data_IF_356808416208
#
_entry.id   IF_356808416208
#
_cell.length_a   1.000
_cell.length_b   1.000
_cell.length_c   1.000
_cell.angle_alpha   90.00
_cell.angle_beta   90.00
_cell.angle_gamma   90.00
#
_symmetry.space_group_name_H-M   'P 1'
#
loop_
_entity.id
_entity.type
_entity.pdbx_description
1 polymer ?
#
# COMPACT_ATOMS: atom_id res chain seq x y z
N UNK A 1 -43.73 5.52 21.02
CA UNK A 1 -41.94 5.67 21.60
C UNK A 1 -41.27 5.14 20.74
N UNK A 2 -41.25 3.68 20.68
CA UNK A 2 -40.10 3.16 20.13
C UNK A 2 -39.52 3.47 18.69
N UNK A 3 -40.71 3.85 17.87
CA UNK A 3 -39.92 4.51 16.27
C UNK A 3 -39.61 6.16 16.28
N UNK A 4 -39.50 6.43 17.26
CA UNK A 4 -38.87 7.68 17.78
C UNK A 4 -37.80 7.63 18.26
N UNK A 5 -37.41 6.54 18.96
CA UNK A 5 -35.74 6.16 19.44
C UNK A 5 -35.07 5.68 18.13
N UNK A 6 -35.59 4.56 17.95
CA UNK A 6 -34.60 4.26 16.23
C UNK A 6 -34.63 5.49 15.28
N UNK A 7 -35.78 6.16 15.19
CA UNK A 7 -34.97 7.53 14.13
C UNK A 7 -33.90 8.22 14.45
N UNK A 8 -34.24 8.23 15.92
CA UNK A 8 -32.92 9.26 16.69
C UNK A 8 -31.80 8.51 16.15
N UNK A 9 -31.69 7.24 16.58
CA UNK A 9 -30.65 6.55 16.40
C UNK A 9 -29.78 6.66 14.71
N UNK A 10 -31.07 6.56 13.62
CA UNK A 10 -30.62 6.66 12.90
C UNK A 10 -29.98 7.88 12.43
N UNK A 11 -30.26 8.86 12.86
CA UNK A 11 -29.76 10.45 12.81
C UNK A 11 -28.78 10.66 13.18
N UNK A 12 -28.48 9.84 14.07
CA UNK A 12 -26.92 9.95 14.89
C UNK A 12 -26.07 9.05 13.82
N UNK A 13 -26.54 8.28 13.40
CA UNK A 13 -25.34 7.45 12.93
C UNK A 13 -25.37 7.75 11.37
N UNK A 14 -26.33 9.02 10.77
CA UNK A 14 -25.83 9.48 9.68
C UNK A 14 -25.12 10.71 10.24
N UNK A 15 -25.12 11.34 11.24
CA UNK A 15 -24.60 12.81 11.55
C UNK A 15 -22.87 12.08 11.45
N UNK A 16 -22.95 11.17 12.46
CA UNK A 16 -21.67 10.04 12.71
C UNK A 16 -20.61 10.02 11.25
N UNK A 17 -21.46 9.19 10.48
CA UNK A 17 -20.95 9.03 9.43
C UNK A 17 -20.34 10.30 9.00
N UNK A 18 -21.15 11.44 8.51
CA UNK A 18 -20.71 12.67 7.92
C UNK A 18 -19.65 13.26 8.25
N UNK A 19 -19.88 13.06 10.07
CA UNK A 19 -19.00 13.69 10.65
C UNK A 19 -17.27 13.23 10.14
N UNK A 20 -17.42 12.10 10.21
CA UNK A 20 -16.05 11.08 9.95
C UNK A 20 -15.91 11.26 8.53
N UNK A 21 -16.35 10.90 7.64
CA UNK A 21 -16.45 11.38 5.74
C UNK A 21 -15.62 12.46 5.51
N UNK A 22 -16.63 13.68 6.56
CA UNK A 22 -16.10 14.85 5.84
C UNK A 22 -14.48 15.50 6.76
N UNK A 23 -14.59 15.18 7.95
CA UNK A 23 -13.35 15.31 8.58
C UNK A 23 -11.89 14.44 8.03
N UNK A 24 -12.33 13.45 7.65
CA UNK A 24 -11.45 12.87 6.44
C UNK A 24 -11.23 13.57 5.32
N UNK A 25 -12.16 14.07 4.59
CA UNK A 25 -11.73 14.45 3.33
C UNK A 25 -11.01 16.25 3.86
N UNK A 26 -11.30 16.79 4.94
CA UNK A 26 -10.49 17.87 5.02
C UNK A 26 -8.92 17.94 5.22
N UNK A 27 -8.45 16.68 5.22
CA UNK A 27 -7.24 15.82 5.47
C UNK A 27 -6.08 16.59 4.74
N UNK A 28 -6.64 17.04 3.40
CA UNK A 28 -5.29 17.46 2.33
C UNK A 28 -5.02 19.13 2.83
N UNK A 29 -6.25 19.42 3.38
CA UNK A 29 -5.86 20.83 4.46
C UNK A 29 -5.39 21.39 5.62
N UNK A 30 -6.40 19.90 6.54
CA UNK A 30 -6.00 20.36 8.12
C UNK A 30 -5.41 18.88 8.13
N UNK A 31 -4.52 18.10 7.92
CA UNK A 31 -4.23 16.39 7.44
C UNK A 31 -5.24 16.17 8.78
N UNK A 32 -4.49 14.97 8.92
CA UNK A 32 -5.35 13.93 9.98
C UNK A 32 -6.02 14.29 11.48
N UNK A 33 -5.29 15.00 12.20
CA UNK A 33 -5.12 15.69 13.78
C UNK A 33 -6.77 15.99 14.14
N UNK A 34 -7.78 16.68 13.61
CA UNK A 34 -8.93 16.82 13.33
C UNK A 34 -10.02 15.32 13.75
N UNK A 35 -9.99 14.81 12.78
CA UNK A 35 -10.31 13.30 12.79
C UNK A 35 -10.13 12.34 14.21
N UNK A 36 -8.96 12.91 14.36
CA UNK A 36 -7.64 11.96 15.74
C UNK A 36 -8.61 12.26 17.09
N UNK A 37 -8.50 13.92 16.82
CA UNK A 37 -9.10 14.20 18.14
C UNK A 37 -10.77 14.07 18.38
N UNK A 38 -11.51 14.02 17.08
CA UNK A 38 -13.13 13.66 17.21
C UNK A 38 -12.94 12.10 17.75
N UNK A 39 -12.09 11.46 17.69
CA UNK A 39 -12.46 9.90 17.96
C UNK A 39 -12.25 9.95 19.28
N UNK A 40 -11.06 10.40 19.75
CA UNK A 40 -10.41 10.40 21.20
C UNK A 40 -12.12 10.85 21.97
N UNK A 41 -12.31 11.94 21.68
CA UNK A 41 -13.77 12.69 22.22
C UNK A 41 -14.88 11.17 22.09
N UNK A 42 -15.07 10.66 20.92
CA UNK A 42 -16.43 9.73 20.82
C UNK A 42 -15.95 8.90 21.83
N UNK A 43 -14.41 8.36 22.62
CA UNK A 43 -14.22 7.06 23.34
C UNK A 43 -14.40 7.92 24.53
N UNK A 44 -14.42 8.84 24.70
CA UNK A 44 -15.05 9.54 26.06
C UNK A 44 -16.36 9.61 26.55
N UNK A 45 -17.04 9.74 25.44
CA UNK A 45 -18.63 9.99 25.25
C UNK A 45 -19.05 8.59 25.45
N UNK A 46 -18.54 7.88 24.81
CA UNK A 46 -18.63 6.04 25.16
C UNK A 46 -18.82 5.44 26.52
N UNK A 47 -17.36 6.04 26.99
CA UNK A 47 -17.33 5.58 28.31
C UNK A 47 -18.13 6.71 29.54
N UNK A 48 -18.68 7.74 28.83
CA UNK A 48 -19.37 8.63 30.28
C UNK A 48 -20.76 8.46 29.88
N UNK A 49 -21.38 8.05 28.62
CA UNK A 49 -22.58 8.11 28.58
C UNK A 49 -23.12 6.77 28.77
N UNK A 50 -23.83 6.47 29.75
CA UNK A 50 -24.10 5.14 29.91
C UNK A 50 -25.83 5.26 29.72
N UNK A 51 -26.35 5.55 29.14
CA UNK A 51 -27.32 5.61 28.27
C UNK A 51 -28.16 4.20 27.67
N UNK A 52 -29.24 3.93 28.28
CA UNK A 52 -30.09 2.71 28.01
C UNK A 52 -31.16 3.00 27.25
N UNK A 53 -31.47 2.82 26.29
CA UNK A 53 -32.06 3.57 24.98
C UNK A 53 -33.15 1.99 24.75
N UNK A 54 -34.89 2.44 24.99
CA UNK A 54 -35.43 0.71 24.70
C UNK A 54 -36.30 1.39 23.64
N UNK A 55 -35.94 0.46 22.53
CA UNK A 55 -36.24 0.51 21.35
C UNK A 55 -37.08 -0.48 20.29
N UNK A 56 -37.58 -1.80 21.78
CA UNK A 56 -38.78 -2.28 21.59
C UNK A 56 -39.00 -3.16 22.83
N UNK A 57 -40.19 -4.03 23.09
CA UNK A 57 -40.45 -4.89 24.53
C UNK A 57 -39.13 -5.38 24.72
N UNK A 58 -38.61 -5.11 25.32
CA UNK A 58 -37.09 -6.11 26.25
C UNK A 58 -36.37 -5.82 25.22
N UNK A 59 -35.84 -5.13 24.24
CA UNK A 59 -34.78 -4.75 24.16
C UNK A 59 -34.04 -3.13 23.84
N UNK A 60 -33.22 -3.27 24.29
CA UNK A 60 -32.54 -1.93 25.06
C UNK A 60 -31.10 -1.94 24.04
N UNK A 61 -30.97 -0.57 23.78
CA UNK A 61 -29.70 -0.24 22.79
C UNK A 61 -28.97 0.40 23.80
N UNK A 62 -27.56 0.98 23.93
CA UNK A 62 -26.54 1.50 24.27
C UNK A 62 -26.19 2.76 23.26
N UNK A 63 -26.79 3.97 22.55
CA UNK A 63 -26.55 4.89 21.85
C UNK A 63 -25.12 5.23 21.33
N UNK A 64 -24.06 5.50 22.59
CA UNK A 64 -22.72 5.83 22.60
C UNK A 64 -21.95 4.37 22.02
N UNK A 65 -22.00 3.24 22.49
CA UNK A 65 -21.66 1.99 21.77
C UNK A 65 -22.41 1.23 20.67
N UNK A 66 -22.96 1.75 20.44
CA UNK A 66 -24.15 1.32 18.75
C UNK A 66 -23.65 1.95 17.89
N UNK A 67 -23.68 3.85 18.24
CA UNK A 67 -22.71 4.56 17.26
C UNK A 67 -21.63 5.54 17.08
N UNK A 68 -21.39 5.80 18.27
CA UNK A 68 -19.84 5.95 18.83
C UNK A 68 -18.81 4.96 18.14
N UNK A 69 -18.87 4.25 19.31
CA UNK A 69 -18.03 2.82 18.87
C UNK A 69 -17.39 2.30 17.30
N UNK A 70 -18.82 1.96 16.84
CA UNK A 70 -18.77 1.73 15.01
C UNK A 70 -18.31 2.85 14.37
N UNK A 71 -18.71 3.90 15.05
CA UNK A 71 -17.73 5.26 13.60
C UNK A 71 -16.92 5.23 14.15
N UNK A 72 -15.89 5.12 15.48
CA UNK A 72 -14.46 4.45 15.47
C UNK A 72 -13.77 3.57 14.78
N UNK A 73 -14.74 2.51 14.57
CA UNK A 73 -14.28 1.55 13.55
C UNK A 73 -14.57 1.89 12.52
N UNK A 74 -15.20 2.37 11.64
CA UNK A 74 -15.66 3.43 10.25
C UNK A 74 -14.46 4.23 10.16
N UNK A 75 -13.60 4.88 11.18
CA UNK A 75 -12.64 6.20 11.15
C UNK A 75 -11.92 5.05 10.68
N UNK A 76 -11.00 4.11 11.26
CA UNK A 76 -9.90 3.04 11.60
C UNK A 76 -9.95 2.73 9.99
N UNK A 77 -10.91 2.05 9.48
CA UNK A 77 -11.32 1.05 8.24
C UNK A 77 -10.79 2.10 6.97
N UNK A 78 -11.86 3.70 7.41
CA UNK A 78 -11.11 3.87 6.06
C UNK A 78 -9.58 4.90 5.93
N UNK A 79 -8.95 5.16 7.01
CA UNK A 79 -7.61 5.30 7.10
C UNK A 79 -7.17 4.45 6.60
N UNK A 80 -7.09 3.30 7.14
CA UNK A 80 -6.46 1.81 6.34
C UNK A 80 -7.01 1.68 4.99
N UNK A 81 -8.07 2.00 4.68
CA UNK A 81 -7.97 1.95 3.08
C UNK A 81 -7.75 3.04 2.24
N UNK A 82 -7.13 4.45 2.48
CA UNK A 82 -7.03 5.27 2.19
C UNK A 82 -5.70 6.26 1.88
N UNK A 83 -5.59 5.76 3.42
CA UNK A 83 -3.59 6.38 3.65
C UNK A 83 -3.01 5.55 3.90
N UNK A 84 -1.68 5.73 4.04
CA UNK A 84 -0.90 4.68 4.27
C UNK A 84 -0.54 4.06 5.89
N UNK A 85 -0.23 2.54 5.76
CA UNK A 85 -0.34 1.98 6.94
C UNK A 85 0.14 2.70 7.96
N UNK A 86 1.16 3.62 8.38
CA UNK A 86 1.23 4.62 9.06
C UNK A 86 0.68 5.32 10.15
N UNK A 87 0.02 5.91 9.06
CA UNK A 87 -1.57 6.52 9.57
C UNK A 87 -2.14 5.89 10.55
N UNK A 88 -2.79 4.74 9.34
CA UNK A 88 -4.07 3.52 10.44
C UNK A 88 -3.10 3.13 11.90
N UNK A 89 -2.16 2.92 11.89
CA UNK A 89 -1.01 2.70 13.01
C UNK A 89 -1.04 3.14 13.97
N UNK A 90 -1.22 4.71 13.91
CA UNK A 90 -0.99 5.81 14.38
C UNK A 90 -2.67 6.13 15.53
N UNK A 91 -3.33 6.20 14.39
CA UNK A 91 -4.84 6.38 14.54
C UNK A 91 -5.66 5.51 15.74
N UNK A 92 -4.62 3.54 15.21
CA UNK A 92 -5.01 2.73 16.36
C UNK A 92 -4.60 3.01 18.14
N UNK A 93 -3.27 3.19 17.92
CA UNK A 93 -2.23 3.49 19.01
C UNK A 93 -2.66 4.64 20.03
N UNK A 94 -3.10 6.07 19.09
CA UNK A 94 -3.58 6.86 19.61
C UNK A 94 -4.99 6.62 20.29
N UNK A 95 -6.21 5.72 19.37
CA UNK A 95 -6.79 5.84 20.36
C UNK A 95 -6.40 4.87 21.69
N UNK A 96 -5.93 3.58 21.78
CA UNK A 96 -5.72 2.74 22.61
C UNK A 96 -5.18 3.72 23.68
N UNK A 97 -4.35 4.74 23.22
CA UNK A 97 -3.59 5.47 24.48
C UNK A 97 -4.29 6.71 24.95
N UNK A 98 -5.36 6.79 24.20
CA UNK A 98 -6.55 7.86 24.95
C UNK A 98 -7.48 7.43 25.39
N UNK A 99 -7.46 6.22 24.84
CA UNK A 99 -8.38 5.99 25.91
C UNK A 99 -7.77 5.25 27.33
N UNK A 100 -7.40 4.97 27.41
CA UNK A 100 -6.54 4.23 28.69
C UNK A 100 -6.05 5.32 29.49
N UNK A 101 -5.79 6.52 29.00
CA UNK A 101 -5.43 8.06 30.03
C UNK A 101 -6.69 8.30 30.51
N UNK A 102 -7.34 8.60 29.74
CA UNK A 102 -9.21 9.35 30.23
C UNK A 102 -9.50 8.27 31.11
N UNK A 103 -9.59 6.83 30.91
CA UNK A 103 -9.79 5.87 32.00
C UNK A 103 -8.94 6.26 33.20
N UNK A 104 -7.45 6.12 33.21
CA UNK A 104 -6.99 6.65 34.47
C UNK A 104 -7.03 7.83 35.28
N UNK A 105 -7.49 8.98 34.36
CA UNK A 105 -8.13 10.36 35.20
C UNK A 105 -9.43 10.61 35.51
N UNK A 106 -10.31 9.46 34.88
CA UNK A 106 -11.39 9.62 35.12
C UNK A 106 -11.35 8.49 36.72
N UNK A 107 -10.84 7.57 36.77
CA UNK A 107 -10.70 6.79 37.89
C UNK A 107 -9.79 7.69 38.96
N UNK A 108 -8.88 9.08 38.51
CA UNK A 108 -8.44 9.37 39.78
C UNK A 108 -9.69 10.09 40.09
N UNK A 109 -10.50 11.13 39.23
CA UNK A 109 -11.18 12.14 39.75
C UNK A 109 -12.43 10.81 40.55
N UNK A 110 -12.43 10.32 40.26
CA UNK A 110 -13.58 9.10 40.89
C UNK A 110 -13.72 9.13 42.26
N UNK A 111 -12.18 9.36 42.79
CA UNK A 111 -12.04 9.01 44.21
C UNK A 111 -12.20 10.47 45.12
N UNK A 112 -12.06 11.47 44.21
CA UNK A 112 -12.11 13.03 44.88
C UNK A 112 -13.69 13.41 44.87
N UNK A 113 -14.60 12.56 44.30
CA UNK A 113 -16.29 12.19 44.90
C UNK A 113 -16.21 11.21 46.03
N UNK A 114 -15.58 10.54 46.39
CA UNK A 114 -15.64 9.93 47.33
C UNK A 114 -15.34 10.62 49.06
N UNK A 115 -14.22 11.84 48.76
CA UNK A 115 -14.13 12.65 50.11
C UNK A 115 -14.95 13.32 50.41
N UNK A 116 -15.15 13.20 51.57
CA UNK A 116 -16.45 13.89 52.62
C UNK A 116 -16.00 15.62 52.09
N UNK A 117 -17.16 16.63 51.82
CA UNK A 117 -17.29 17.92 51.24
C UNK A 117 -17.10 18.22 49.87
N UNK A 118 -16.93 17.23 48.83
CA UNK A 118 -17.09 17.24 47.48
C UNK A 118 -18.24 17.39 46.57
N UNK A 119 -19.12 18.58 46.31
CA UNK A 119 -19.88 18.67 46.08
C UNK A 119 -20.28 18.41 44.13
N UNK A 120 -20.78 17.40 44.13
CA UNK A 120 -21.13 16.64 42.70
C UNK A 120 -22.43 17.24 41.77
N UNK A 121 -22.07 17.88 41.20
CA UNK A 121 -23.64 18.75 39.94
C UNK A 121 -24.58 18.00 40.09
N UNK A 122 -25.48 18.46 40.10
CA UNK A 122 -27.12 18.05 40.19
C UNK A 122 -26.93 17.55 38.86
N UNK A 123 -27.28 15.73 38.63
CA UNK A 123 -27.29 15.22 37.50
C UNK A 123 -26.23 14.62 37.32
N UNK A 124 -24.89 14.73 37.44
CA UNK A 124 -24.01 13.54 38.14
C UNK A 124 -24.03 12.78 38.67
N UNK A 125 -24.30 11.15 38.73
CA UNK A 125 -24.63 10.32 39.95
C UNK A 125 -22.98 9.77 40.41
N UNK A 126 -22.71 9.60 41.19
CA UNK A 126 -21.45 8.93 41.67
C UNK A 126 -21.54 8.02 40.65
N UNK A 127 -21.98 6.55 40.55
CA UNK A 127 -22.32 5.86 39.61
C UNK A 127 -21.70 5.78 38.31
N UNK A 128 -22.21 7.10 37.79
CA UNK A 128 -21.59 7.59 36.42
C UNK A 128 -20.43 8.19 35.95
N UNK A 129 -19.94 8.56 37.69
CA UNK A 129 -18.33 8.51 37.32
C UNK A 129 -16.91 7.65 37.55
N UNK A 130 -17.65 6.48 38.51
CA UNK A 130 -16.85 5.72 38.97
C UNK A 130 -16.97 4.68 37.94
N UNK A 131 -15.93 5.08 37.23
CA UNK A 131 -15.51 3.97 36.13
C UNK A 131 -14.84 2.45 36.93
N UNK A 132 -16.05 1.87 36.82
CA UNK A 132 -14.84 0.76 36.98
C UNK A 132 -13.89 0.19 36.05
N UNK A 133 -13.02 0.38 37.27
CA UNK A 133 -11.13 -0.15 36.04
C UNK A 133 -11.19 -1.68 35.31
N UNK A 134 -12.28 -2.06 35.96
CA UNK A 134 -12.33 -3.32 34.50
C UNK A 134 -12.86 -3.09 33.56
N UNK A 135 -14.28 -2.41 33.70
CA UNK A 135 -14.56 -2.23 32.41
C UNK A 135 -13.96 -1.19 31.31
N UNK A 136 -12.83 -0.39 32.13
CA UNK A 136 -12.50 0.52 31.40
C UNK A 136 -11.08 -0.48 30.62
N UNK A 137 -10.58 -1.36 31.60
CA UNK A 137 -9.25 -2.34 31.02
C UNK A 137 -10.09 -3.01 29.85
N UNK A 138 -10.90 -3.79 29.61
CA UNK A 138 -11.86 -4.62 28.65
C UNK A 138 -12.45 -3.38 27.93
N UNK A 139 -12.17 -2.19 27.89
CA UNK A 139 -13.01 -1.82 26.89
C UNK A 139 -11.75 -1.59 26.17
N UNK A 140 -10.40 -0.68 26.45
CA UNK A 140 -9.36 -0.91 25.98
C UNK A 140 -8.78 -1.62 25.14
N UNK A 141 -8.69 -3.15 25.67
CA UNK A 141 -8.19 -4.62 25.33
C UNK A 141 -8.93 -4.79 23.66
N UNK A 142 -9.90 -4.51 24.19
CA UNK A 142 -11.02 -5.10 23.31
C UNK A 142 -11.23 -3.61 21.71
N UNK A 143 -10.95 -2.23 22.09
CA UNK A 143 -11.44 -1.32 20.88
C UNK A 143 -9.54 -1.82 20.85
N UNK A 144 -8.62 -1.99 20.89
CA UNK A 144 -6.88 -3.00 20.33
C UNK A 144 -7.35 -3.94 19.59
N UNK A 145 -8.00 -4.67 19.86
CA UNK A 145 -8.15 -5.72 19.13
C UNK A 145 -9.42 -5.79 18.29
N UNK A 146 -10.40 -5.13 17.95
CA UNK A 146 -11.07 -4.30 16.92
C UNK A 146 -10.82 -3.88 16.33
N UNK A 147 -9.88 -2.60 16.31
CA UNK A 147 -9.47 -2.46 15.49
C UNK A 147 -8.40 -2.87 14.93
N UNK A 148 -7.90 -3.80 15.18
CA UNK A 148 -6.56 -4.90 14.34
C UNK A 148 -7.66 -5.37 13.68
N UNK A 149 -8.72 -6.28 14.35
CA UNK A 149 -9.32 -7.35 14.05
C UNK A 149 -10.30 -6.56 12.41
N UNK A 150 -10.95 -5.52 12.34
CA UNK A 150 -11.59 -5.13 11.25
C UNK A 150 -10.78 -4.92 10.35
N UNK A 151 -8.93 -5.05 10.57
CA UNK A 151 -8.00 -4.82 9.24
C UNK A 151 -7.82 -6.35 8.63
N UNK A 152 -7.61 -7.48 9.89
CA UNK A 152 -7.65 -8.34 8.80
C UNK A 152 -8.75 -9.30 8.01
N UNK A 153 -9.68 -8.83 8.76
CA UNK A 153 -11.11 -9.34 8.22
C UNK A 153 -11.42 -8.55 6.79
N UNK A 154 -11.54 -7.61 6.58
CA UNK A 154 -11.21 -6.76 5.59
C UNK A 154 -10.19 -6.85 4.44
N UNK A 155 -9.42 -7.37 4.80
CA UNK A 155 -8.03 -8.16 4.14
C UNK A 155 -8.95 -9.20 3.41
N UNK A 156 -9.08 -9.74 4.81
CA UNK A 156 -9.58 -11.87 3.99
C UNK A 156 -10.59 -11.68 3.16
N UNK A 157 -11.63 -10.87 3.47
CA UNK A 157 -12.87 -10.79 2.50
C UNK A 157 -12.49 -10.26 1.34
N UNK A 158 -11.43 -9.61 0.90
CA UNK A 158 -10.63 -8.76 0.10
C UNK A 158 -10.36 -9.70 -1.21
N UNK A 159 -10.14 -10.39 -0.45
CA UNK A 159 -9.60 -11.87 -1.38
C UNK A 159 -10.91 -12.69 -2.46
N UNK A 160 -12.02 -12.61 -1.62
CA UNK A 160 -12.81 -13.46 -1.85
C UNK A 160 -13.98 -12.17 -2.87
N UNK A 161 -13.70 -11.60 -2.67
CA UNK A 161 -15.27 -10.33 -3.15
C UNK A 161 -14.22 -8.89 -3.76
N UNK A 162 -15.05 -8.69 -4.78
CA UNK A 162 -14.58 -7.37 -5.60
C UNK A 162 -15.41 -6.21 -5.54
N UNK A 163 -16.10 -6.57 -4.83
CA UNK A 163 -17.26 -5.35 -4.37
C UNK A 163 -17.20 -4.86 -2.67
N UNK A 164 -16.68 -3.59 -2.74
CA UNK A 164 -16.25 -2.88 -1.82
C UNK A 164 -17.37 -2.68 -0.48
N UNK A 165 -18.63 -2.62 -0.85
CA UNK A 165 -19.87 -2.76 0.02
C UNK A 165 -19.64 -3.87 1.07
N UNK A 166 -19.61 -5.30 0.13
CA UNK A 166 -19.16 -5.96 0.72
C UNK A 166 -18.08 -6.51 1.47
N UNK A 167 -16.81 -6.26 1.43
CA UNK A 167 -15.39 -5.99 1.92
C UNK A 167 -15.69 -5.36 3.45
N UNK A 168 -16.36 -4.38 3.02
CA UNK A 168 -16.85 -2.88 4.81
C UNK A 168 -17.58 -3.49 5.30
N UNK A 169 -18.78 -3.98 4.88
CA UNK A 169 -19.79 -4.19 5.60
C UNK A 169 -19.67 -5.56 6.62
N UNK A 170 -18.90 -6.79 5.67
CA UNK A 170 -18.20 -7.85 6.32
C UNK A 170 -17.33 -7.59 7.64
N UNK A 171 -16.87 -6.52 7.46
CA UNK A 171 -15.72 -6.59 8.49
C UNK A 171 -16.12 -5.73 9.65
N UNK A 172 -17.08 -5.01 9.25
CA UNK A 172 -17.50 -4.05 10.40
C UNK A 172 -18.82 -5.03 10.95
N UNK A 173 -19.60 -5.65 10.42
CA UNK A 173 -20.49 -6.33 11.17
C UNK A 173 -20.34 -7.81 11.62
N UNK A 174 -18.51 -8.23 11.41
CA UNK A 174 -18.19 -9.54 11.66
C UNK A 174 -17.63 -8.83 13.35
N UNK A 175 -16.69 -7.99 13.15
CA UNK A 175 -16.21 -7.49 14.37
C UNK A 175 -16.84 -6.89 15.23
N UNK A 176 -17.95 -6.08 14.89
CA UNK A 176 -19.02 -5.45 16.25
C UNK A 176 -19.50 -6.72 16.53
N UNK A 177 -20.14 -7.66 16.01
CA UNK A 177 -20.93 -8.46 16.92
C UNK A 177 -19.60 -9.82 17.26
N UNK A 178 -18.44 -9.43 17.33
CA UNK A 178 -17.46 -10.44 18.60
C UNK A 178 -17.28 -9.43 19.48
N UNK A 179 -17.45 -8.10 19.14
CA UNK A 179 -17.29 -7.19 20.62
C UNK A 179 -18.44 -7.07 21.09
N UNK A 180 -19.42 -7.42 20.48
CA UNK A 180 -20.64 -7.14 21.06
C UNK A 180 -20.70 -8.57 22.35
N UNK A 181 -20.44 -10.08 22.35
CA UNK A 181 -20.18 -10.99 23.00
C UNK A 181 -19.52 -10.70 23.61
N UNK A 182 -18.17 -10.66 23.70
CA UNK A 182 -17.02 -10.09 24.28
C UNK A 182 -17.22 -9.25 26.12
N UNK A 183 -17.59 -8.22 25.34
CA UNK A 183 -17.51 -6.71 25.93
C UNK A 183 -18.64 -6.95 26.74
N UNK A 184 -20.10 -7.71 26.27
CA UNK A 184 -21.25 -8.07 27.47
C UNK A 184 -21.13 -9.21 28.14
N UNK A 185 -20.26 -10.11 27.80
CA UNK A 185 -20.04 -11.50 28.48
C UNK A 185 -18.70 -10.53 29.80
N UNK A 186 -18.24 -9.94 29.66
CA UNK A 186 -17.24 -9.41 30.42
C UNK A 186 -17.79 -8.89 31.45
N UNK A 187 -18.57 -7.68 30.93
CA UNK A 187 -18.97 -6.51 31.95
C UNK A 187 -20.67 -6.51 32.76
N UNK A 188 -21.56 -7.64 31.88
CA UNK A 188 -22.65 -8.00 32.15
C UNK A 188 -22.94 -9.54 32.98
N UNK A 189 -21.92 -9.90 33.31
CA UNK A 189 -22.01 -11.14 34.47
C UNK A 189 -22.98 -11.46 35.28
N UNK A 190 -23.40 -12.52 35.38
CA UNK A 190 -24.25 -12.64 36.38
C UNK A 190 -26.25 -12.15 36.20
N UNK A 191 -25.98 -11.54 35.10
CA UNK A 191 -27.84 -10.61 34.73
C UNK A 191 -28.16 -11.93 34.49
N UNK A 192 -29.64 -12.00 34.65
CA UNK A 192 -30.75 -13.31 33.63
C UNK A 192 -31.13 -12.80 32.31
N UNK A 193 -31.08 -11.91 31.70
CA UNK A 193 -31.19 -11.18 30.22
C UNK A 193 -30.32 -10.70 30.27
N UNK A 194 -28.84 -12.00 29.83
CA UNK A 194 -27.87 -11.64 29.33
C UNK A 194 -27.81 -12.06 27.95
N UNK A 195 -28.56 -12.93 27.90
CA UNK A 195 -28.43 -13.34 26.19
C UNK A 195 -29.52 -12.52 25.20
N UNK A 196 -30.42 -11.89 25.57
CA UNK A 196 -31.18 -11.31 24.98
C UNK A 196 -30.15 -9.63 24.86
N UNK A 197 -29.56 -9.19 26.13
CA UNK A 197 -28.43 -7.93 25.59
C UNK A 197 -27.67 -8.18 24.85
N UNK A 198 -26.95 -9.30 24.73
CA UNK A 198 -26.30 -9.69 23.73
C UNK A 198 -26.74 -9.83 21.87
N UNK A 199 -27.87 -10.31 21.89
CA UNK A 199 -28.60 -10.32 20.81
C UNK A 199 -28.96 -8.91 20.16
N UNK A 200 -29.62 -7.94 21.24
CA UNK A 200 -29.87 -6.78 20.74
C UNK A 200 -28.75 -5.50 20.90
N UNK A 201 -27.69 -6.35 21.47
CA UNK A 201 -26.06 -5.25 21.19
C UNK A 201 -26.27 -5.87 19.58
N UNK A 202 -25.82 -7.28 19.44
CA UNK A 202 -25.57 -7.51 18.08
C UNK A 202 -26.21 -7.09 17.04
N UNK A 203 -27.72 -6.75 17.08
CA UNK A 203 -28.24 -6.18 15.97
C UNK A 203 -28.66 -4.82 15.89
N UNK A 204 -28.72 -4.14 16.94
CA UNK A 204 -28.21 -2.60 16.72
C UNK A 204 -26.84 -2.57 15.99
N UNK A 205 -25.73 -2.78 16.25
CA UNK A 205 -24.54 -2.52 16.04
C UNK A 205 -24.38 -2.65 14.51
N UNK A 206 -24.90 -4.05 14.13
CA UNK A 206 -25.00 -4.71 12.65
C UNK A 206 -26.00 -3.49 11.93
N UNK A 207 -27.08 -2.95 11.68
CA UNK A 207 -27.94 -2.19 11.34
C UNK A 207 -26.98 -0.55 11.21
N UNK A 208 -26.21 -0.08 12.48
CA UNK A 208 -25.60 1.13 12.22
C UNK A 208 -24.48 0.79 11.24
N UNK A 209 -23.51 -0.64 11.15
CA UNK A 209 -22.14 -0.85 10.59
C UNK A 209 -23.10 -1.41 9.10
N UNK A 210 -23.91 -1.80 8.79
CA UNK A 210 -24.27 -1.85 7.25
C UNK A 210 -24.46 -0.32 6.83
N UNK A 211 -25.21 0.48 7.98
CA UNK A 211 -25.42 2.15 7.43
C UNK A 211 -23.86 2.87 6.74
N UNK A 212 -23.36 2.38 7.70
CA UNK A 212 -21.82 3.27 7.53
C UNK A 212 -20.85 2.21 6.53
N UNK A 213 -21.40 0.96 6.04
CA UNK A 213 -20.31 0.64 4.81
C UNK A 213 -21.38 1.07 3.76
N UNK A 214 -22.47 1.20 3.69
CA UNK A 214 -23.29 2.02 2.92
C UNK A 214 -22.42 3.32 2.28
N UNK A 215 -22.59 4.15 3.56
CA UNK A 215 -21.95 5.81 3.73
C UNK A 215 -20.09 5.65 2.78
N UNK A 216 -19.60 4.57 3.49
CA UNK A 216 -18.23 4.34 3.13
C UNK A 216 -17.80 4.15 1.21
N UNK A 217 -18.64 3.47 1.11
CA UNK A 217 -19.08 2.76 -0.64
C UNK A 217 -19.37 3.93 -1.07
N UNK A 218 -20.10 5.32 -0.76
CA UNK A 218 -20.69 5.81 -1.65
C UNK A 218 -19.82 6.93 -1.44
N UNK A 219 -18.95 7.16 -0.54
CA UNK A 219 -17.94 8.15 -0.21
C UNK A 219 -16.83 7.98 -1.28
N UNK A 220 -16.19 6.49 -0.98
CA UNK A 220 -15.33 6.38 -1.74
C UNK A 220 -15.24 6.11 -3.38
N UNK A 221 -17.10 6.02 -3.69
CA UNK A 221 -17.26 6.01 -5.40
C UNK A 221 -16.95 7.38 -5.94
N UNK A 222 -17.80 8.15 -5.16
CA UNK A 222 -17.86 9.33 -5.34
C UNK A 222 -16.98 10.88 -5.77
N UNK A 223 -16.36 10.49 -4.16
CA UNK A 223 -15.60 11.07 -3.59
C UNK A 223 -14.09 10.80 -4.28
N UNK A 224 -13.71 9.54 -4.18
CA UNK A 224 -12.42 9.58 -3.89
C UNK A 224 -11.98 8.58 -5.08
N UNK A 225 -12.54 8.70 -6.05
CA UNK A 225 -12.38 7.37 -7.07
C UNK A 225 -11.06 6.85 -7.63
N UNK A 226 -10.00 7.48 -7.63
CA UNK A 226 -8.81 7.42 -7.91
C UNK A 226 -7.10 7.67 -6.86
N UNK A 227 -7.70 6.40 -6.06
CA UNK A 227 -6.56 6.26 -5.41
C UNK A 227 -6.61 4.16 -5.45
N UNK A 228 -4.82 3.80 -6.14
CA UNK A 228 -5.29 2.50 -6.15
C UNK A 228 -5.41 1.76 -4.58
N UNK A 229 -6.17 0.98 -4.95
CA UNK A 229 -6.54 -0.29 -4.00
C UNK A 229 -5.32 -0.79 -3.74
N UNK A 230 -4.71 -0.53 -1.99
CA UNK A 230 -3.77 -1.39 -1.56
C UNK A 230 -4.20 -2.72 -2.12
N UNK A 231 -3.03 -3.26 -3.08
CA UNK A 231 -3.42 -4.71 -3.93
C UNK A 231 -3.77 -5.90 -2.52
N UNK A 232 -3.78 -6.92 -2.55
CA UNK A 232 -4.22 -8.33 -1.91
C UNK A 232 -3.34 -8.60 -1.69
N UNK A 233 -2.60 -7.98 -0.26
CA UNK A 233 -1.47 -8.77 0.19
C UNK A 233 -2.16 -10.35 1.14
N UNK A 234 -0.81 -10.89 1.55
CA UNK A 234 -1.57 -11.92 2.18
C UNK A 234 -1.34 -11.27 3.63
N UNK A 235 -2.11 -12.47 4.57
CA UNK A 235 -2.56 -11.73 6.10
C UNK A 235 -1.14 -11.94 6.92
N UNK A 236 -0.33 -12.43 6.59
CA UNK A 236 0.74 -12.31 6.74
C UNK A 236 1.49 -10.75 6.54
N UNK A 237 1.19 -10.15 5.58
CA UNK A 237 1.34 -8.57 4.63
C UNK A 237 0.73 -7.79 5.89
N UNK A 238 -0.17 -7.82 6.40
CA UNK A 238 -0.93 -7.17 7.72
C UNK A 238 0.10 -7.05 8.99
N UNK A 239 0.56 -7.92 9.19
CA UNK A 239 1.56 -7.83 10.44
C UNK A 239 2.93 -7.56 9.88
N UNK A 240 3.28 -7.40 8.61
CA UNK A 240 4.48 -7.00 7.80
C UNK A 240 4.09 -5.61 7.15
N UNK A 241 2.97 -5.22 7.09
CA UNK A 241 2.84 -4.04 6.39
C UNK A 241 2.42 -3.03 7.72
N UNK A 242 2.25 -3.28 8.78
CA UNK A 242 2.21 -2.90 10.21
C UNK A 242 4.36 -2.72 10.82
N UNK A 243 4.39 -3.13 9.86
CA UNK A 243 6.82 -2.94 10.20
C UNK A 243 6.83 -2.55 8.57
N UNK A 244 8.06 -1.58 9.12
CA UNK A 244 8.77 -0.78 8.05
C UNK A 244 9.40 -1.69 7.09
N UNK A 245 8.98 -2.46 6.57
CA UNK A 245 9.51 -3.71 5.52
C UNK A 245 8.86 -2.92 3.94
N UNK A 246 7.42 -2.83 3.79
CA UNK A 246 7.21 -2.59 2.70
C UNK A 246 7.68 -1.06 2.47
N UNK A 247 7.66 -0.08 3.57
CA UNK A 247 8.25 1.48 2.92
C UNK A 247 9.35 0.92 2.18
N UNK A 248 9.97 -0.15 3.06
CA UNK A 248 11.85 0.20 2.99
C UNK A 248 12.00 -0.96 0.91
N UNK A 249 11.14 -1.98 1.12
CA UNK A 249 11.10 -2.54 -0.12
C UNK A 249 10.79 -1.59 -1.65
N UNK A 250 9.42 -0.74 -1.02
CA UNK A 250 9.14 0.46 -2.29
C UNK A 250 9.89 1.26 -2.27
N UNK A 251 10.77 1.85 -0.96
CA UNK A 251 12.25 3.13 -1.31
C UNK A 251 13.20 2.15 -2.16
N UNK A 252 13.66 0.85 -1.45
CA UNK A 252 14.19 0.06 -2.14
C UNK A 252 13.97 -0.80 -3.77
N UNK A 253 13.06 -0.53 -4.43
CA UNK A 253 12.39 -0.52 -5.66
C UNK A 253 12.83 0.64 -6.06
N UNK A 254 12.25 2.01 -5.20
CA UNK A 254 12.28 3.17 -6.35
C UNK A 254 14.06 3.90 -6.58
N UNK A 255 14.37 3.41 -5.44
CA UNK A 255 15.68 3.59 -5.50
C UNK A 255 16.95 2.44 -6.84
N UNK A 256 16.45 1.48 -6.81
CA UNK A 256 17.35 0.56 -8.15
C UNK A 256 16.79 0.30 -8.96
N UNK A 257 15.04 0.63 -9.46
CA UNK A 257 14.26 0.64 -10.67
C UNK A 257 14.05 1.50 -11.71
N UNK A 258 13.95 2.36 -12.83
CA UNK A 258 13.83 3.09 -13.68
C UNK A 258 11.79 3.25 -13.71
N UNK A 259 11.73 4.23 -13.33
CA UNK A 259 10.21 4.17 -13.03
C UNK A 259 9.53 4.21 -14.26
N UNK A 260 9.51 4.16 -15.91
CA UNK A 260 8.91 3.91 -17.30
C UNK A 260 9.14 2.77 -17.58
N UNK A 261 10.44 2.10 -17.41
CA UNK A 261 10.32 0.65 -17.81
C UNK A 261 10.45 -0.37 -17.08
N UNK A 262 10.10 -0.45 -16.10
CA UNK A 262 10.47 -0.90 -14.49
C UNK A 262 11.77 -2.00 -15.16
N UNK A 263 12.38 -1.69 -15.53
CA UNK A 263 14.09 -2.47 -15.08
C UNK A 263 14.78 -1.68 -14.08
N UNK A 264 16.23 -2.51 -14.07
CA UNK A 264 17.12 -1.95 -13.28
C UNK A 264 17.69 -0.55 -13.42
N UNK A 265 17.86 0.72 -12.96
CA UNK A 265 18.24 1.88 -13.15
C UNK A 265 20.17 1.90 -12.58
N UNK A 266 20.49 2.94 -13.99
CA UNK A 266 22.10 3.51 -13.68
C UNK A 266 22.53 3.23 -12.32
N UNK A 267 22.39 3.36 -11.16
CA UNK A 267 22.49 3.39 -9.56
C UNK A 267 22.46 1.53 -9.30
N UNK A 268 21.91 1.04 -9.77
CA UNK A 268 22.17 -0.33 -9.73
C UNK A 268 22.91 -1.46 -9.99
N UNK A 269 22.69 -0.52 -11.31
CA UNK A 269 24.32 -1.27 -12.41
C UNK A 269 25.53 -0.36 -12.13
N UNK A 270 25.21 0.53 -11.92
CA UNK A 270 26.99 1.00 -11.01
C UNK A 270 27.73 0.22 -9.76
N UNK A 271 26.71 -0.05 -9.05
CA UNK A 271 26.94 -1.78 -8.13
C UNK A 271 27.16 -3.15 -8.14
N UNK A 272 25.95 -3.49 -9.54
CA UNK A 272 26.21 -5.09 -9.96
C UNK A 272 27.35 -5.43 -10.97
N UNK A 273 28.16 -4.39 -11.73
CA UNK A 273 28.80 -4.42 -12.51
C UNK A 273 30.09 -4.78 -11.66
N UNK A 274 30.64 -4.16 -10.93
CA UNK A 274 31.95 -4.40 -10.10
C UNK A 274 31.57 -5.73 -9.49
N UNK A 275 30.89 -6.32 -8.97
CA UNK A 275 30.86 -7.23 -8.00
C UNK A 275 30.31 -8.34 -8.94
N UNK A 276 29.85 -8.51 -10.39
CA UNK A 276 29.91 -9.41 -11.42
C UNK A 276 31.11 -9.74 -12.03
N UNK A 277 31.87 -8.81 -12.24
CA UNK A 277 33.36 -8.64 -12.83
C UNK A 277 34.51 -9.64 -11.42
N UNK A 278 34.06 -9.28 -10.38
CA UNK A 278 34.69 -9.81 -9.05
C UNK A 278 34.00 -11.18 -9.08
N UNK A 279 33.59 -11.71 -9.45
CA UNK A 279 32.52 -12.80 -9.12
C UNK A 279 33.48 -14.26 -10.37
N UNK A 280 33.41 -13.55 -12.12
CA UNK A 280 33.78 -13.38 -12.97
C UNK A 280 35.46 -13.78 -12.46
N UNK A 281 36.15 -12.82 -12.13
CA UNK A 281 37.92 -13.63 -12.12
C UNK A 281 37.76 -14.33 -10.94
N UNK A 282 37.05 -14.62 -9.96
CA UNK A 282 37.31 -15.43 -8.63
C UNK A 282 37.19 -16.98 -9.57
N UNK A 283 35.54 -17.33 -10.43
CA UNK A 283 35.32 -18.33 -10.62
C UNK A 283 35.94 -18.74 -12.11
N UNK A 284 36.57 -17.76 -12.37
CA UNK A 284 37.09 -17.57 -14.03
C UNK A 284 35.82 -18.10 -14.79
N UNK A 285 34.61 -17.60 -14.70
CA UNK A 285 33.27 -18.08 -15.74
C UNK A 285 33.53 -16.45 -16.62
N UNK A 286 33.08 -16.49 -17.85
CA UNK A 286 33.05 -16.02 -18.67
C UNK A 286 32.10 -14.45 -18.17
N UNK A 287 32.36 -13.24 -18.76
CA UNK A 287 30.51 -12.27 -18.22
C UNK A 287 31.16 -11.28 -19.53
N UNK A 288 29.81 -11.19 -19.81
CA UNK A 288 29.79 -10.06 -20.87
C UNK A 288 28.93 -9.16 -20.91
N UNK A 289 29.31 -7.91 -20.96
CA UNK A 289 28.31 -6.52 -20.79
C UNK A 289 27.50 -6.08 -21.99
N UNK A 290 26.94 -5.66 -22.79
CA UNK A 290 25.97 -5.62 -23.56
C UNK A 290 25.77 -3.99 -23.31
N UNK A 291 25.80 -2.82 -24.19
CA UNK A 291 25.73 -1.50 -24.36
C UNK A 291 24.37 -1.99 -25.40
N UNK A 292 23.30 -1.05 -25.81
CA UNK A 292 22.09 -1.28 -26.26
C UNK A 292 21.49 0.10 -26.42
N UNK A 293 21.77 0.51 -27.76
CA UNK A 293 21.36 1.98 -28.10
C UNK A 293 20.11 1.89 -28.75
N UNK A 294 18.78 2.99 -29.00
CA UNK A 294 18.04 2.77 -29.60
C UNK A 294 18.45 3.78 -31.06
N UNK A 295 18.48 3.29 -31.79
CA UNK A 295 18.75 4.07 -32.95
C UNK A 295 17.50 4.97 -33.58
N UNK A 296 18.46 5.99 -33.69
CA UNK A 296 17.74 7.14 -34.46
C UNK A 296 15.76 7.66 -32.74
N UNK A 297 16.19 7.61 -32.04
CA UNK A 297 15.27 8.04 -31.01
C UNK A 297 14.88 8.74 -30.77
N UNK A 298 15.91 10.19 -31.16
CA UNK A 298 15.19 11.56 -31.10
C UNK A 298 14.35 11.93 -31.93
N UNK A 299 14.48 11.11 -33.24
CA UNK A 299 13.35 11.44 -34.66
C UNK A 299 12.58 11.24 -34.53
N UNK A 300 12.26 10.29 -34.16
CA UNK A 300 10.71 9.32 -32.81
C UNK A 300 10.39 9.99 -32.63
N UNK A 301 10.90 10.59 -31.17
CA UNK A 301 10.48 12.01 -30.42
C UNK A 301 9.92 13.39 -30.97
N UNK A 302 10.89 13.56 -31.89
CA UNK A 302 10.80 15.10 -32.28
C UNK A 302 9.34 14.54 -33.32
N UNK A 303 9.28 13.67 -34.55
CA UNK A 303 8.35 13.43 -34.83
C UNK A 303 6.73 12.71 -35.10
N UNK A 304 6.64 12.28 -33.86
CA UNK A 304 5.75 11.23 -33.22
C UNK A 304 5.42 11.90 -31.76
N UNK A 305 6.21 12.29 -30.94
CA UNK A 305 5.85 12.87 -29.75
C UNK A 305 6.49 11.82 -28.48
N UNK A 306 6.72 12.61 -27.48
CA UNK A 306 7.48 11.51 -25.99
C UNK A 306 6.42 10.45 -25.47
N UNK A 307 5.35 10.56 -25.76
CA UNK A 307 4.68 9.62 -25.81
C UNK A 307 4.67 8.08 -26.27
N UNK A 308 4.89 8.59 -27.67
CA UNK A 308 5.06 7.44 -28.41
C UNK A 308 6.39 6.86 -28.31
N UNK A 309 7.49 7.75 -28.16
CA UNK A 309 9.20 7.21 -27.41
C UNK A 309 9.08 6.37 -26.22
N UNK A 310 8.16 7.19 -25.34
CA UNK A 310 7.74 6.01 -23.87
C UNK A 310 7.43 4.51 -24.28
N UNK A 311 6.53 4.28 -25.24
CA UNK A 311 6.37 3.30 -25.50
C UNK A 311 7.38 2.38 -26.09
N UNK A 312 8.19 3.01 -27.06
CA UNK A 312 9.15 2.38 -27.87
C UNK A 312 10.13 1.94 -26.61
N UNK A 313 10.57 2.88 -25.58
CA UNK A 313 11.50 2.01 -24.51
C UNK A 313 10.83 1.19 -23.67
N UNK A 314 9.40 1.42 -23.17
CA UNK A 314 9.16 0.32 -22.93
C UNK A 314 9.08 -1.49 -23.50
N UNK A 315 8.90 -0.73 -24.62
CA UNK A 315 8.67 -2.16 -25.96
C UNK A 315 10.63 -3.07 -26.19
N UNK A 316 11.21 -2.05 -25.78
CA UNK A 316 12.76 -2.18 -25.48
C UNK A 316 13.21 -2.89 -24.57
N UNK A 317 12.50 -3.02 -23.31
CA UNK A 317 13.04 -2.75 -22.16
C UNK A 317 12.36 -4.41 -21.62
N UNK A 318 10.56 -4.49 -22.42
CA UNK A 318 10.11 -5.62 -22.44
C UNK A 318 11.07 -6.70 -23.27
N UNK A 319 11.26 -6.46 -24.40
CA UNK A 319 11.55 -7.58 -24.96
C UNK A 319 13.28 -8.17 -24.17
N UNK A 320 13.88 -7.05 -23.93
CA UNK A 320 15.40 -7.60 -23.40
C UNK A 320 15.19 -8.26 -22.06
N UNK A 321 13.96 -7.76 -21.43
CA UNK A 321 13.47 -8.81 -20.04
C UNK A 321 13.31 -9.97 -20.62
N UNK A 322 12.22 -10.64 -21.44
CA UNK A 322 12.14 -11.79 -21.49
C UNK A 322 13.40 -12.04 -22.28
N UNK A 323 14.02 -11.77 -22.59
CA UNK A 323 15.55 -12.52 -23.34
C UNK A 323 16.43 -13.34 -22.40
N UNK A 324 16.48 -12.17 -21.28
CA UNK A 324 16.90 -12.56 -20.23
C UNK A 324 16.78 -13.75 -19.24
N UNK A 325 18.11 -14.26 -18.78
CA UNK A 325 17.87 -15.07 -17.87
C UNK A 325 17.43 -14.59 -16.51
N UNK A 326 17.54 -15.49 -15.70
CA UNK A 326 17.28 -14.94 -13.54
C UNK A 326 18.65 -14.47 -13.25
N UNK A 327 19.31 -14.72 -13.80
CA UNK A 327 20.98 -14.57 -13.18
C UNK A 327 21.44 -13.56 -14.09
N UNK A 328 20.76 -13.01 -15.59
CA UNK A 328 21.26 -11.92 -15.96
C UNK A 328 20.71 -10.49 -15.50
N UNK A 329 21.04 -9.50 -15.76
CA UNK A 329 20.66 -8.39 -15.30
C UNK A 329 20.21 -7.18 -16.52
N UNK A 330 19.42 -6.72 -16.94
CA UNK A 330 19.12 -5.87 -17.57
C UNK A 330 18.83 -4.27 -16.39
N UNK A 331 19.47 -3.12 -17.20
CA UNK A 331 19.04 -2.00 -16.79
C UNK A 331 18.71 -0.88 -17.72
N UNK A 332 18.10 -0.08 -17.60
CA UNK A 332 18.05 1.57 -18.46
C UNK A 332 19.47 2.36 -17.88
N UNK A 333 19.96 2.49 -18.55
CA UNK A 333 21.46 3.43 -18.26
C UNK A 333 21.07 5.13 -18.33
N UNK A 334 20.11 5.23 -18.96
CA UNK A 334 19.84 6.59 -19.32
C UNK A 334 18.87 6.61 -20.47
N UNK A 335 18.61 7.95 -20.60
CA UNK A 335 17.65 8.11 -21.97
C UNK A 335 17.30 7.26 -23.20
N UNK A 336 17.56 6.80 -23.62
CA UNK A 336 17.09 6.03 -25.01
C UNK A 336 18.53 4.31 -25.02
N UNK A 337 19.23 4.40 -23.93
CA UNK A 337 20.46 3.27 -23.62
C UNK A 337 20.12 2.25 -22.61
N UNK A 338 20.49 1.35 -22.80
CA UNK A 338 19.68 -0.13 -22.21
C UNK A 338 21.29 -0.94 -21.60
N UNK A 339 21.95 -1.65 -20.47
CA UNK A 339 22.87 -2.56 -20.52
C UNK A 339 22.79 -3.89 -20.39
N UNK A 340 23.14 -4.31 -20.64
CA UNK A 340 23.05 -6.21 -19.83
C UNK A 340 24.22 -6.63 -19.39
N UNK A 341 23.91 -6.66 -18.30
CA UNK A 341 25.40 -7.93 -17.59
C UNK A 341 24.77 -9.65 -17.96
N UNK A 342 25.17 -10.36 -18.80
CA UNK A 342 25.32 -11.83 -19.17
C UNK A 342 26.05 -12.33 -18.14
N UNK A 343 25.78 -13.10 -17.17
CA UNK A 343 26.41 -13.90 -16.14
C UNK A 343 27.39 -15.51 -16.78
N UNK A 344 28.12 -15.59 -16.97
CA UNK A 344 28.28 -16.92 -17.46
C UNK A 344 27.98 -16.95 -19.33
N UNK A 345 28.15 -16.02 -19.74
CA UNK A 345 28.50 -15.81 -21.32
C UNK A 345 29.64 -15.55 -21.97
N UNK A 346 30.15 -16.13 -22.92
CA UNK A 346 31.24 -15.51 -23.34
C UNK A 346 30.78 -14.84 -24.39
N UNK A 347 31.64 -14.29 -25.32
CA UNK A 347 31.48 -13.49 -26.39
C UNK A 347 30.61 -13.79 -27.41
N UNK A 348 30.78 -15.32 -27.74
CA UNK A 348 29.50 -15.87 -28.82
C UNK A 348 28.19 -15.89 -28.55
N UNK A 349 27.67 -16.20 -27.07
CA UNK A 349 26.75 -16.73 -26.44
C UNK A 349 26.28 -14.84 -26.34
N UNK A 350 27.13 -14.06 -25.76
CA UNK A 350 26.33 -12.80 -25.52
C UNK A 350 25.93 -11.94 -27.02
N UNK A 351 26.98 -12.12 -28.15
CA UNK A 351 26.15 -12.03 -29.55
C UNK A 351 24.71 -12.79 -29.90
N UNK A 352 24.60 -13.74 -29.83
CA UNK A 352 24.19 -15.05 -30.00
C UNK A 352 22.58 -14.16 -29.64
N UNK A 353 22.75 -13.80 -27.77
CA UNK A 353 21.70 -12.98 -27.55
C UNK A 353 21.16 -11.95 -27.89
N UNK A 354 21.93 -10.72 -28.24
CA UNK A 354 21.96 -9.64 -28.71
C UNK A 354 21.40 -9.51 -30.15
N UNK A 355 21.75 -10.60 -31.21
CA UNK A 355 20.64 -11.12 -32.46
C UNK A 355 19.92 -11.18 -32.54
N UNK A 356 19.11 -12.32 -31.50
CA UNK A 356 18.00 -12.67 -31.01
C UNK A 356 17.59 -11.22 -30.62
N UNK A 357 17.55 -10.80 -29.99
CA UNK A 357 17.15 -9.34 -29.53
C UNK A 357 16.62 -8.44 -30.70
N UNK A 358 17.78 -8.39 -31.64
CA UNK A 358 17.25 -7.54 -32.84
C UNK A 358 16.37 -8.12 -33.73
N UNK A 359 16.59 -9.45 -33.42
CA UNK A 359 15.45 -10.10 -34.40
C UNK A 359 14.22 -10.01 -34.23
N UNK A 360 13.73 -10.16 -32.86
CA UNK A 360 12.63 -10.18 -31.99
C UNK A 360 12.05 -8.49 -32.04
N UNK A 361 13.11 -7.91 -32.38
CA UNK A 361 12.64 -6.00 -32.03
C UNK A 361 12.43 -5.74 -33.66
N UNK A 362 12.93 -6.47 -34.43
CA UNK A 362 12.45 -6.11 -35.80
C UNK A 362 11.07 -6.43 -36.03
N UNK A 363 10.49 -7.65 -35.47
CA UNK A 363 9.69 -8.52 -35.86
C UNK A 363 8.53 -7.87 -35.08
N UNK A 364 8.51 -7.16 -33.90
CA UNK A 364 7.91 -6.94 -32.76
C UNK A 364 7.69 -5.32 -33.11
N UNK A 365 8.62 -4.63 -33.94
CA UNK A 365 8.83 -3.31 -33.94
C UNK A 365 8.00 -2.27 -34.74
N UNK A 366 6.49 -3.08 -34.77
CA UNK A 366 6.08 -1.74 -35.55
C UNK A 366 4.67 -1.76 -34.29
N UNK A 367 5.43 -0.29 -33.50
CA UNK A 367 4.11 0.41 -32.46
C UNK A 367 3.18 1.10 -33.56
N UNK A 368 1.93 0.56 -33.46
CA UNK A 368 0.60 0.89 -33.84
C UNK A 368 0.61 2.29 -33.46
N UNK A 369 0.77 3.09 -34.85
CA UNK A 369 0.55 4.74 -34.13
C UNK A 369 -0.72 5.07 -35.45
N UNK A 370 -2.09 6.02 -34.94
CA UNK A 370 -3.21 6.10 -35.69
C UNK A 370 -2.96 6.25 -37.30
N UNK A 371 -1.75 6.51 -37.44
CA UNK A 371 -1.38 7.44 -38.85
C UNK A 371 -0.47 6.44 -39.65
N UNK A 372 0.09 5.18 -38.88
CA UNK A 372 0.84 4.22 -39.39
C UNK A 372 1.96 3.32 -38.20
N UNK A 373 2.82 2.98 -39.10
CA UNK A 373 3.95 2.07 -37.41
C UNK A 373 5.39 2.79 -38.33
N UNK A 374 6.09 2.92 -36.95
CA UNK A 374 7.49 3.13 -36.40
C UNK A 374 7.80 1.87 -36.52
N UNK A 375 9.12 2.06 -37.46
CA UNK A 375 10.02 0.76 -37.23
C UNK A 375 11.74 1.15 -36.41
N UNK A 376 11.86 0.19 -35.33
CA UNK A 376 12.52 0.57 -34.61
C UNK A 376 13.76 -0.57 -34.91
N UNK A 377 14.77 -0.17 -35.05
CA UNK A 377 16.31 -0.62 -34.56
C UNK A 377 17.02 -0.55 -33.49
N UNK A 378 18.17 -1.01 -32.83
CA UNK A 378 19.11 -0.70 -31.77
C UNK A 378 20.40 -1.24 -32.78
N UNK A 379 21.23 -0.60 -32.07
CA UNK A 379 22.73 -0.77 -31.98
C UNK A 379 23.24 -1.14 -30.73
N UNK A 380 24.03 -2.69 -30.89
CA UNK A 380 24.67 -3.37 -29.74
C UNK A 380 26.10 -2.97 -29.71
N UNK A 381 26.72 -2.97 -28.79
CA UNK A 381 28.47 -2.71 -28.67
C UNK A 381 28.36 -4.10 -27.47
N UNK A 382 29.40 -5.08 -27.52
CA UNK A 382 28.97 -5.90 -26.67
C UNK A 382 30.83 -5.75 -25.92
N UNK A 383 31.52 -6.00 -24.88
CA UNK A 383 32.73 -6.65 -24.30
C UNK A 383 32.51 -7.46 -23.56
N UNK A 384 33.44 -8.82 -23.25
CA UNK A 384 33.57 -10.06 -22.66
C UNK A 384 35.12 -10.05 -21.82
N UNK A 385 34.61 -10.03 -20.45
CA UNK A 385 35.30 -10.58 -19.54
C UNK A 385 36.10 -11.41 -19.74
N UNK A 386 37.40 -12.04 -19.62
CA UNK A 386 38.42 -12.99 -20.04
C UNK A 386 38.91 -13.33 -20.92
N UNK A 387 38.08 -12.42 -21.98
CA UNK A 387 38.05 -12.79 -23.60
C UNK A 387 38.59 -11.53 -23.71
N UNK A 388 38.76 -10.38 -23.77
CA UNK A 388 38.73 -9.26 -24.04
C UNK A 388 40.22 -8.87 -23.18
N UNK A 389 41.30 -9.10 -23.57
CA UNK A 389 42.48 -9.23 -22.80
C UNK A 389 42.75 -7.49 -22.61
N UNK A 390 42.00 -6.33 -23.11
CA UNK A 390 42.05 -4.79 -22.56
C UNK A 390 41.09 -4.76 -21.44
N UNK A 391 40.15 -5.80 -21.10
CA UNK A 391 39.09 -5.28 -20.49
C UNK A 391 39.43 -6.22 -18.62
N UNK A 392 40.48 -5.48 -18.10
CA UNK A 392 40.75 -5.82 -16.82
C UNK A 392 39.96 -5.22 -15.60
N UNK A 393 39.18 -4.53 -15.31
CA UNK A 393 37.98 -3.84 -14.68
C UNK A 393 36.31 -3.65 -15.16
N UNK A 394 36.03 -3.56 -14.66
CA UNK A 394 34.12 -3.22 -14.59
C UNK A 394 34.31 -1.55 -15.63
N UNK A 395 35.31 -0.51 -15.17
CA UNK A 395 35.17 0.59 -16.33
C UNK A 395 35.65 0.07 -17.41
N UNK A 396 37.11 -0.96 -17.58
CA UNK A 396 37.47 -0.80 -19.09
C UNK A 396 36.36 -1.92 -20.07
N UNK A 397 35.94 -2.83 -19.13
CA UNK A 397 34.62 -3.60 -20.06
C UNK A 397 33.25 -2.64 -20.15
N UNK A 398 33.13 -1.83 -19.82
CA UNK A 398 31.99 -0.60 -20.21
C UNK A 398 32.71 -0.02 -21.37
N UNK A 399 33.79 0.29 -21.33
CA UNK A 399 34.22 1.76 -21.95
C UNK A 399 34.38 0.71 -23.03
N UNK A 400 35.00 -0.62 -23.60
CA UNK A 400 35.29 -1.37 -24.45
C UNK A 400 32.97 -1.51 -25.20
N UNK A 401 32.58 -1.92 -24.18
CA UNK A 401 31.27 -2.00 -25.01
C UNK A 401 30.65 -0.78 -25.71
N UNK A 402 31.40 0.78 -24.93
CA UNK A 402 30.94 1.66 -25.80
C UNK A 402 31.47 2.23 -26.85
N UNK A 403 32.71 1.71 -27.04
CA UNK A 403 33.44 1.83 -28.20
C UNK A 403 33.10 1.34 -29.61
N UNK A 404 32.49 0.15 -29.20
CA UNK A 404 31.97 -1.05 -30.15
C UNK A 404 30.60 -0.66 -30.21
N UNK A 405 29.84 -0.22 -29.61
CA UNK A 405 28.40 0.66 -29.82
C UNK A 405 28.75 1.98 -30.66
N UNK A 406 29.60 2.88 -30.09
CA UNK A 406 30.03 3.98 -31.25
C UNK A 406 30.44 3.62 -32.86
N UNK A 407 31.28 2.38 -32.77
CA UNK A 407 31.62 2.02 -34.30
C UNK A 407 30.39 1.56 -35.17
N UNK A 408 29.47 0.94 -34.21
CA UNK A 408 28.14 0.65 -34.67
C UNK A 408 27.16 1.14 -35.40
N UNK A 409 27.15 2.15 -34.83
CA UNK A 409 26.35 3.67 -35.27
C UNK A 409 27.08 4.38 -36.19
N UNK A 410 28.48 4.58 -36.53
CA UNK A 410 29.06 5.24 -37.13
C UNK A 410 29.18 4.27 -38.93
N UNK A 411 28.98 2.74 -38.48
CA UNK A 411 29.23 1.57 -39.90
C UNK A 411 27.40 1.52 -40.28
N UNK A 412 26.34 2.28 -39.93
CA UNK A 412 25.34 2.88 -40.57
C UNK A 412 23.92 1.97 -39.23
N UNK A 413 24.53 1.96 -38.07
CA UNK A 413 23.22 1.36 -36.94
C UNK A 413 22.81 0.01 -37.60
N UNK A 414 21.94 -0.16 -36.63
CA UNK A 414 21.30 -1.83 -36.58
C UNK A 414 21.89 -2.81 -36.89
N UNK A 415 23.14 -3.10 -35.94
CA UNK A 415 24.23 -4.29 -35.73
C UNK A 415 24.74 -4.08 -34.57
N UNK A 416 25.02 -5.50 -34.42
CA UNK A 416 25.47 -5.97 -33.10
C UNK A 416 27.32 -5.67 -33.33
N UNK A 417 27.96 -5.18 -32.59
CA UNK A 417 29.83 -5.39 -32.52
C UNK A 417 30.46 -5.95 -31.67
N UNK A 418 31.06 -6.91 -31.38
CA UNK A 418 31.18 -7.49 -30.17
C UNK A 418 32.71 -8.13 -30.94
N UNK A 419 33.52 -7.65 -31.97
CA UNK A 419 34.94 -7.68 -32.21
C UNK A 419 35.29 -6.57 -32.35
N UNK A 420 36.57 -6.15 -32.50
CA UNK A 420 37.25 -5.00 -33.54
C UNK A 420 36.98 -4.92 -34.65
N UNK A 421 36.58 -4.51 -35.53
CA UNK A 421 36.93 -4.66 -36.79
C UNK A 421 37.90 -4.20 -37.46
N UNK A 422 38.59 -5.01 -38.65
CA UNK A 422 39.73 -4.62 -39.04
C UNK A 422 39.13 -3.04 -39.38
N UNK A 423 41.03 -2.10 -39.31
CA UNK A 423 40.86 -1.05 -39.50
C UNK A 423 41.03 -0.62 -41.25
N UNK A 424 40.12 -0.33 -40.84
CA UNK A 424 39.72 0.17 -42.39
C UNK A 424 40.76 1.20 -43.01
N UNK A 425 41.64 0.65 -43.46
CA UNK A 425 43.22 1.20 -44.17
C UNK A 425 42.05 1.91 -45.17
N UNK A 426 42.29 3.49 -44.94
CA UNK A 426 41.40 4.23 -45.68
C UNK A 426 43.20 5.10 -46.74
#
# INVERSE_FOLDING_TARGET
MYPVQLALLGVEALVMATLVLGLFRSRTLLGLSPLYIVMGGFQYLEASLNLRVEVAPGWALYPASTVMFTATLLAVLLVYIKEETREARKLVYGLVLANAGLSLVSMIVSEHVRIPGSEVPAGLTTSSMQGNAWVALVGTVLLFLDSLGIILVYEFVSRYSRSMFVRTAVALVAIGAIDSVFFTLAVQQGRPELPALVVAAIAGKATTMLLYAAALTVYLRYFEPETAVVGSGDVADVFQTLTYRQLYEQARTRMTHDALTGLYNRGYFDEALPRAVAHSARYQQPLSVLLVDTDRFKEINDTHSHIVGDRVLRLVAELLAEDAREADTVCRFGGDEFVVILTGADAASAAAFAERFQRRLGDRASVALPDGTVSITATIGIATFLEDHTAQSAEDLLRLADRRLYVGKRAGRDRVVWRDLPAQVG
#
